data_IF_096795411134
#
_entry.id   IF_096795411134
#
_cell.length_a   1.000
_cell.length_b   1.000
_cell.length_c   1.000
_cell.angle_alpha   90.00
_cell.angle_beta   90.00
_cell.angle_gamma   90.00
#
_symmetry.space_group_name_H-M   'P 1'
#
loop_
_entity.id
_entity.type
_entity.pdbx_description
1 polymer ?
#
# COMPACT_ATOMS: atom_id res chain seq x y z
N UNK A 1 -54.92 25.86 14.65
CA UNK A 1 -53.88 26.29 13.67
C UNK A 1 -52.31 25.56 14.25
N UNK A 2 -51.47 24.96 13.44
CA UNK A 2 -50.57 24.16 14.08
C UNK A 2 -49.75 24.87 13.33
N UNK A 3 -48.33 24.56 14.41
CA UNK A 3 -47.09 25.94 13.91
C UNK A 3 -46.03 24.47 13.66
N UNK A 4 -46.16 24.48 12.41
CA UNK A 4 -44.93 23.45 12.04
C UNK A 4 -43.53 24.00 12.00
N UNK A 5 -42.70 23.13 13.10
CA UNK A 5 -41.65 24.04 13.24
C UNK A 5 -40.36 23.26 12.20
N UNK A 6 -39.69 23.80 11.80
CA UNK A 6 -38.72 23.78 10.77
C UNK A 6 -37.55 22.60 11.39
N UNK A 7 -37.83 21.30 11.18
CA UNK A 7 -36.61 20.30 11.71
C UNK A 7 -35.10 21.06 11.20
N UNK A 8 -34.38 21.53 12.37
CA UNK A 8 -32.90 21.64 12.11
C UNK A 8 -32.48 20.84 11.04
N UNK A 9 -31.81 21.36 9.93
CA UNK A 9 -31.48 20.18 9.21
C UNK A 9 -30.52 19.74 9.92
N UNK A 10 -30.42 18.25 10.06
CA UNK A 10 -29.23 17.36 10.57
C UNK A 10 -27.82 18.03 10.13
N UNK A 11 -26.86 18.73 10.94
CA UNK A 11 -25.31 18.81 10.52
C UNK A 11 -24.85 17.40 9.74
N UNK A 12 -24.69 17.56 8.46
CA UNK A 12 -23.88 16.54 8.09
C UNK A 12 -22.38 15.80 9.01
N UNK A 13 -22.78 14.71 9.28
CA UNK A 13 -21.60 14.04 9.85
C UNK A 13 -20.65 13.67 9.35
N UNK A 14 -20.61 13.33 8.05
CA UNK A 14 -19.54 12.92 7.34
C UNK A 14 -19.35 13.69 6.39
N UNK A 15 -17.61 13.45 6.11
CA UNK A 15 -17.11 14.19 4.92
C UNK A 15 -16.00 13.72 4.09
N UNK A 16 -15.71 14.11 2.78
CA UNK A 16 -15.32 13.64 1.42
C UNK A 16 -14.77 14.33 1.10
N UNK A 17 -13.46 14.46 0.71
CA UNK A 17 -12.67 15.19 0.28
C UNK A 17 -12.52 16.81 0.57
N UNK A 18 -12.24 16.56 2.20
CA UNK A 18 -12.53 17.70 3.49
C UNK A 18 -14.05 18.67 3.59
N UNK A 19 -15.14 17.99 2.50
CA UNK A 19 -16.41 18.85 2.42
C UNK A 19 -17.36 17.82 2.97
N UNK A 20 -18.29 18.64 3.88
CA UNK A 20 -19.43 17.89 4.46
C UNK A 20 -20.29 17.16 3.36
N UNK A 21 -20.64 15.78 3.36
CA UNK A 21 -21.28 15.37 2.42
C UNK A 21 -22.56 14.40 3.27
N UNK A 22 -23.75 14.25 2.71
CA UNK A 22 -25.13 13.36 3.13
C UNK A 22 -24.44 12.05 3.04
N UNK A 23 -25.05 10.68 3.48
CA UNK A 23 -25.24 9.66 3.71
C UNK A 23 -25.32 8.99 2.40
N UNK A 24 -25.90 9.35 1.00
CA UNK A 24 -26.04 8.72 -0.23
C UNK A 24 -24.60 9.11 -0.54
N UNK A 25 -24.44 10.03 -0.66
CA UNK A 25 -22.96 10.79 -1.20
C UNK A 25 -21.75 10.09 -0.72
N UNK A 26 -22.01 10.13 0.62
CA UNK A 26 -20.96 9.17 1.30
C UNK A 26 -20.83 7.83 0.83
N UNK A 27 -21.94 6.74 0.78
CA UNK A 27 -22.14 5.65 0.09
C UNK A 27 -21.34 5.53 -1.17
N UNK A 28 -21.67 6.59 -2.26
CA UNK A 28 -21.56 6.54 -3.66
C UNK A 28 -19.93 6.62 -3.33
N UNK A 29 -19.18 7.60 -2.90
CA UNK A 29 -17.73 7.54 -2.55
C UNK A 29 -16.74 6.21 -2.21
N UNK A 30 -17.47 5.53 -1.17
CA UNK A 30 -17.07 4.56 -0.87
C UNK A 30 -17.24 3.39 -1.56
N UNK A 31 -18.38 3.30 -2.53
CA UNK A 31 -18.14 2.54 -3.55
C UNK A 31 -17.63 3.09 -5.31
N UNK A 32 -17.10 3.84 -5.05
CA UNK A 32 -16.16 4.41 -6.08
C UNK A 32 -15.00 3.83 -5.72
N UNK A 33 -14.62 4.36 -4.26
CA UNK A 33 -13.06 3.57 -3.87
C UNK A 33 -13.14 2.25 -3.70
N UNK A 34 -13.74 1.61 -3.28
CA UNK A 34 -13.88 0.29 -3.49
C UNK A 34 -13.15 -0.35 -4.95
N UNK A 35 -14.12 0.49 -5.99
CA UNK A 35 -14.40 -0.44 -7.26
C UNK A 35 -12.97 -0.04 -8.51
N UNK A 36 -12.05 0.72 -7.36
CA UNK A 36 -10.95 1.52 -8.19
C UNK A 36 -9.67 0.35 -7.81
N UNK A 37 -9.18 -0.36 -8.35
CA UNK A 37 -7.92 -0.91 -8.41
C UNK A 37 -6.33 -0.59 -9.24
N UNK A 38 -6.50 0.51 -9.98
CA UNK A 38 -5.87 1.26 -10.63
C UNK A 38 -4.92 2.54 -9.59
N UNK A 39 -4.03 1.99 -9.52
CA UNK A 39 -3.09 2.97 -8.22
C UNK A 39 -1.98 3.06 -8.85
N UNK A 40 -0.83 3.97 -8.11
CA UNK A 40 -0.39 4.46 -8.14
C UNK A 40 1.01 3.37 -7.47
N UNK A 41 2.17 3.10 -8.80
CA UNK A 41 2.89 2.22 -8.11
C UNK A 41 4.38 2.85 -8.50
N UNK A 42 5.03 1.62 -7.88
CA UNK A 42 6.97 1.96 -8.04
C UNK A 42 7.35 0.26 -7.51
N UNK A 43 8.29 0.20 -8.63
CA UNK A 43 8.96 -1.18 -8.08
C UNK A 43 10.42 -0.65 -7.80
N UNK A 44 11.19 -1.03 -6.83
CA UNK A 44 12.61 -1.04 -6.32
C UNK A 44 13.10 -1.86 -5.84
N UNK A 45 14.12 -1.96 -4.54
CA UNK A 45 14.91 -2.87 -4.31
C UNK A 45 14.88 -2.77 -2.43
N UNK A 46 15.26 -3.46 -1.47
CA UNK A 46 15.13 -3.23 -0.51
C UNK A 46 16.33 -2.17 0.55
N UNK A 47 17.45 -2.28 -0.36
CA UNK A 47 18.53 -1.53 -0.10
C UNK A 47 17.89 0.23 -0.29
N UNK A 48 17.22 0.36 -1.15
CA UNK A 48 16.27 1.60 -2.00
C UNK A 48 17.07 2.21 -0.63
N UNK A 49 17.47 4.11 -0.45
CA UNK A 49 17.55 4.80 0.15
C UNK A 49 16.14 5.68 0.68
N UNK A 50 15.61 5.40 -0.45
CA UNK A 50 13.86 6.10 -0.04
C UNK A 50 12.91 5.39 0.82
N UNK A 51 13.72 3.86 0.58
CA UNK A 51 13.08 2.91 1.65
C UNK A 51 13.48 2.77 3.51
N UNK A 52 15.07 3.13 3.53
CA UNK A 52 15.08 3.17 4.46
C UNK A 52 15.10 2.07 5.38
N UNK A 53 15.35 1.18 4.77
CA UNK A 53 14.55 -0.33 5.52
C UNK A 53 16.12 -1.00 6.20
N UNK A 54 17.27 -0.68 5.58
CA UNK A 54 18.56 -0.58 6.77
C UNK A 54 18.77 -1.84 7.51
N UNK A 55 18.34 -3.09 6.47
CA UNK A 55 18.67 -4.23 6.51
C UNK A 55 18.51 -5.43 5.58
N UNK A 56 19.02 -5.75 4.73
CA UNK A 56 18.26 -6.46 3.42
C UNK A 56 18.69 -8.32 4.39
N UNK A 57 17.70 -8.48 4.05
CA UNK A 57 16.88 -9.99 3.93
C UNK A 57 17.87 -11.03 3.24
N UNK A 58 18.70 -11.85 3.92
CA UNK A 58 19.25 -13.32 3.46
C UNK A 58 18.52 -14.25 3.10
N UNK A 59 17.69 -14.24 3.92
CA UNK A 59 16.01 -15.48 3.69
C UNK A 59 14.89 -15.43 3.86
N UNK A 60 14.36 -16.58 4.05
CA UNK A 60 12.61 -16.93 5.00
C UNK A 60 13.54 -18.33 5.96
N UNK A 61 12.85 -18.02 7.30
CA UNK A 61 13.42 -19.29 8.10
C UNK A 61 11.81 -20.32 7.59
N UNK A 62 11.93 -21.71 7.52
CA UNK A 62 11.04 -22.69 6.65
C UNK A 62 10.45 -22.91 8.25
N UNK A 63 10.76 -22.87 9.32
CA UNK A 63 9.62 -22.75 10.34
C UNK A 63 9.00 -21.59 10.93
N UNK A 64 9.32 -20.89 11.03
CA UNK A 64 9.11 -19.49 11.28
C UNK A 64 8.15 -18.77 10.13
N UNK A 65 8.51 -19.04 8.64
CA UNK A 65 8.46 -17.99 7.81
C UNK A 65 9.18 -16.65 7.82
N UNK A 66 9.48 -16.49 9.33
CA UNK A 66 10.32 -14.90 9.82
C UNK A 66 11.67 -14.62 8.60
N UNK A 67 11.64 -13.26 8.17
CA UNK A 67 12.71 -13.04 7.35
C UNK A 67 14.41 -12.87 8.11
N UNK A 68 15.05 -13.79 7.33
CA UNK A 68 16.10 -13.70 8.30
C UNK A 68 17.16 -12.46 7.80
N UNK A 69 17.58 -11.91 8.23
CA UNK A 69 18.67 -10.76 7.74
C UNK A 69 20.31 -11.55 8.48
N UNK A 70 20.90 -10.88 7.22
CA UNK A 70 22.07 -11.47 7.62
C UNK A 70 23.30 -10.00 7.26
N UNK A 71 23.85 -9.30 8.19
CA UNK A 71 24.46 -8.27 8.34
C UNK A 71 26.17 -8.65 7.37
N UNK A 72 25.79 -8.21 5.95
CA UNK A 72 26.83 -9.29 5.35
C UNK A 72 26.45 -9.24 3.56
N UNK A 73 25.42 -9.73 3.34
CA UNK A 73 24.74 -9.77 2.30
C UNK A 73 24.49 -8.96 1.07
N UNK A 74 24.97 -8.12 0.05
CA UNK A 74 24.10 -7.45 -0.30
C UNK A 74 22.93 -8.08 -1.81
N UNK A 75 21.62 -9.07 -1.38
CA UNK A 75 20.96 -9.40 -2.20
C UNK A 75 20.17 -8.02 -2.37
N UNK A 76 19.84 -7.83 -3.68
CA UNK A 76 18.88 -6.62 -4.13
C UNK A 76 17.51 -7.70 -4.33
N UNK A 77 16.84 -7.37 -2.89
CA UNK A 77 16.27 -7.86 -2.93
C UNK A 77 14.83 -6.98 -3.31
N UNK A 78 13.55 -7.64 -4.27
CA UNK A 78 12.53 -6.91 -4.95
C UNK A 78 11.64 -6.55 -3.68
N UNK A 79 11.50 -5.02 -4.07
CA UNK A 79 9.81 -4.58 -3.60
C UNK A 79 9.22 -3.62 -4.55
N UNK A 80 7.55 -3.87 -4.19
CA UNK A 80 6.89 -2.73 -4.75
C UNK A 80 5.74 -2.54 -4.25
N UNK A 81 5.72 -1.09 -4.24
CA UNK A 81 5.07 -0.26 -3.53
C UNK A 81 3.47 0.17 -4.27
N UNK A 82 2.44 0.46 -3.78
CA UNK A 82 1.29 0.36 -4.40
C UNK A 82 0.34 1.74 -3.55
N UNK A 83 0.39 2.78 -3.97
CA UNK A 83 -0.11 3.81 -3.20
C UNK A 83 -1.79 4.11 -4.06
N UNK A 84 -2.61 3.58 -2.97
CA UNK A 84 -4.01 3.87 -3.78
C UNK A 84 -4.64 5.29 -4.26
N UNK A 85 -4.99 5.35 -5.78
CA UNK A 85 -5.37 6.97 -6.24
C UNK A 85 -5.85 7.63 -5.41
N UNK A 86 -7.42 7.19 -4.81
CA UNK A 86 -8.21 7.65 -3.89
C UNK A 86 -7.96 6.32 -2.86
N UNK A 87 -7.85 7.25 -1.51
CA UNK A 87 -7.81 6.86 -0.09
C UNK A 87 -9.33 7.01 0.66
N UNK A 88 -9.42 6.06 1.18
CA UNK A 88 -10.70 6.22 2.45
C UNK A 88 -10.28 6.45 3.84
N UNK A 89 -10.03 7.25 4.29
CA UNK A 89 -9.81 7.88 5.64
C UNK A 89 -11.21 8.17 6.60
N UNK A 90 -11.10 7.13 7.18
CA UNK A 90 -12.06 6.96 8.85
C UNK A 90 -11.66 7.44 10.12
N UNK A 91 -12.23 8.25 10.81
CA UNK A 91 -11.74 8.37 12.02
C UNK A 91 -13.31 8.55 12.77
N UNK A 92 -13.14 7.52 13.98
CA UNK A 92 -13.80 7.22 14.67
C UNK A 92 -13.59 8.30 16.15
N UNK A 93 -14.34 8.80 16.95
CA UNK A 93 -14.29 9.44 17.69
C UNK A 93 -13.43 8.99 18.99
N UNK A 94 -12.37 9.69 19.43
CA UNK A 94 -10.97 8.97 20.16
C UNK A 94 -10.08 8.35 19.85
N UNK A 95 -10.30 7.50 18.59
CA UNK A 95 -9.04 7.18 17.38
C UNK A 95 -8.29 7.85 16.79
N UNK A 96 -7.31 7.60 15.94
CA UNK A 96 -6.29 8.16 15.05
C UNK A 96 -7.00 7.55 13.95
N UNK A 97 -6.97 8.53 12.50
CA UNK A 97 -6.98 8.60 11.21
C UNK A 97 -6.91 7.05 11.33
N UNK A 98 -7.34 6.11 10.15
CA UNK A 98 -6.91 4.99 9.94
C UNK A 98 -7.14 4.84 8.09
N UNK A 99 -6.42 4.71 7.47
CA UNK A 99 -6.76 4.10 5.91
C UNK A 99 -7.64 3.20 5.69
N UNK A 100 -8.32 3.39 4.80
CA UNK A 100 -9.51 2.09 4.97
C UNK A 100 -9.31 0.73 4.42
N UNK A 101 -8.49 0.78 3.04
CA UNK A 101 -8.22 -0.17 2.10
C UNK A 101 -6.69 -0.99 2.75
N UNK A 102 -5.56 -0.09 3.36
CA UNK A 102 -4.59 -0.79 4.18
C UNK A 102 -5.36 -1.30 5.52
N UNK A 103 -6.36 -1.17 6.05
CA UNK A 103 -7.10 -2.28 7.25
C UNK A 103 -7.39 -3.28 6.89
N UNK A 104 -7.99 -3.25 5.14
CA UNK A 104 -8.56 -4.19 4.28
C UNK A 104 -7.40 -5.52 4.08
N UNK A 105 -6.28 -5.11 3.84
CA UNK A 105 -5.34 -5.56 3.69
C UNK A 105 -4.47 -6.45 4.41
N UNK A 106 -4.45 -5.77 6.08
CA UNK A 106 -4.24 -6.31 6.96
C UNK A 106 -5.34 -7.32 7.25
N UNK A 107 -6.54 -7.26 7.63
CA UNK A 107 -7.54 -8.37 7.82
C UNK A 107 -7.48 -9.44 6.67
N UNK A 108 -7.04 -9.22 5.91
CA UNK A 108 -6.77 -10.32 4.65
C UNK A 108 -5.25 -10.77 5.02
N UNK A 109 -4.68 -10.67 5.58
CA UNK A 109 -3.36 -11.25 6.49
C UNK A 109 -2.22 -10.61 5.74
N UNK A 110 -1.11 -9.33 5.64
CA UNK A 110 -1.08 -8.73 5.68
C UNK A 110 -0.54 -7.73 6.76
N UNK A 111 0.73 -7.19 7.07
CA UNK A 111 1.18 -7.11 8.77
C UNK A 111 1.07 -5.36 8.51
N UNK A 112 0.83 -4.78 9.26
CA UNK A 112 0.84 -3.50 9.51
C UNK A 112 2.48 -2.98 9.61
N UNK A 113 2.90 -2.19 8.95
CA UNK A 113 4.58 -1.90 8.90
C UNK A 113 4.52 -0.69 9.56
N UNK A 114 5.09 -1.18 10.89
CA UNK A 114 5.41 -0.35 11.62
C UNK A 114 7.04 0.22 11.79
N UNK A 115 8.06 0.32 12.61
CA UNK A 115 9.86 0.90 12.33
C UNK A 115 10.37 -0.56 12.69
N UNK A 116 10.15 -1.61 11.84
CA UNK A 116 10.77 -2.47 11.56
C UNK A 116 10.72 -3.69 11.14
N UNK A 117 11.86 -4.44 10.45
CA UNK A 117 11.74 -6.01 9.67
C UNK A 117 10.96 -7.21 10.54
N UNK A 118 11.46 -7.43 11.59
CA UNK A 118 11.47 -8.84 12.60
C UNK A 118 9.80 -8.78 12.74
N UNK A 119 8.56 -7.86 12.35
CA UNK A 119 7.33 -8.17 11.87
C UNK A 119 7.03 -8.58 10.94
N UNK A 120 7.92 -8.43 9.52
CA UNK A 120 7.61 -8.99 7.99
C UNK A 120 7.42 -10.57 8.33
N UNK A 121 5.98 -11.46 7.79
CA UNK A 121 5.85 -12.43 7.65
C UNK A 121 5.41 -12.79 6.19
N UNK A 122 5.52 -13.62 5.67
CA UNK A 122 4.74 -14.11 4.65
C UNK A 122 3.00 -13.78 4.36
N UNK A 123 2.62 -12.90 3.69
CA UNK A 123 1.13 -12.96 3.72
C UNK A 123 0.91 -13.71 2.64
N UNK A 124 0.16 -14.96 3.36
CA UNK A 124 -0.33 -16.38 3.19
C UNK A 124 -1.44 -15.94 2.19
N UNK A 125 -1.56 -16.50 0.68
CA UNK A 125 -2.71 -16.51 -0.29
C UNK A 125 -2.27 -15.08 -1.01
N UNK A 126 -1.44 -14.38 -0.54
CA UNK A 126 -1.05 -13.00 -1.63
C UNK A 126 -0.30 -13.57 -2.52
N UNK A 127 -0.40 -12.91 -3.75
CA UNK A 127 0.35 -12.99 -5.25
C UNK A 127 0.77 -12.14 -6.04
N UNK A 128 1.44 -11.65 -6.47
CA UNK A 128 2.05 -10.41 -7.31
C UNK A 128 1.96 -11.39 -8.83
N UNK A 129 1.18 -10.51 -9.21
CA UNK A 129 1.25 -11.02 -10.94
C UNK A 129 1.56 -10.11 -11.60
N UNK A 130 2.96 -10.70 -12.44
CA UNK A 130 3.56 -9.83 -13.88
C UNK A 130 1.87 -10.07 -14.94
N UNK A 131 1.20 -9.32 -15.53
CA UNK A 131 0.87 -9.06 -16.56
C UNK A 131 1.85 -9.39 -18.15
N UNK A 132 1.12 -9.96 -18.89
CA UNK A 132 1.55 -9.58 -20.40
C UNK A 132 1.96 -7.83 -21.19
N UNK A 133 0.86 -7.15 -19.83
CA UNK A 133 0.40 -5.59 -20.92
C UNK A 133 1.71 -4.70 -19.96
N UNK A 134 2.84 -5.79 -18.93
CA UNK A 134 3.83 -5.10 -18.20
C UNK A 134 3.27 -4.49 -16.80
N UNK A 135 1.72 -4.62 -16.70
CA UNK A 135 1.42 -4.09 -15.25
C UNK A 135 1.23 -4.92 -14.22
N UNK A 136 1.63 -4.77 -13.26
CA UNK A 136 1.58 -5.58 -11.57
C UNK A 136 0.26 -5.68 -11.10
N UNK A 137 -0.45 -7.04 -10.64
CA UNK A 137 -1.25 -7.25 -10.10
C UNK A 137 -1.18 -7.57 -8.88
N UNK A 138 -1.54 -6.83 -7.61
CA UNK A 138 -1.33 -7.13 -6.59
C UNK A 138 -2.87 -8.43 -6.30
N UNK A 139 -2.96 -9.58 -5.80
CA UNK A 139 -4.54 -10.35 -5.23
C UNK A 139 -4.34 -10.83 -4.03
N UNK A 140 -5.45 -10.72 -3.82
CA UNK A 140 -5.88 -10.90 -2.25
C UNK A 140 -5.82 -12.46 -2.29
N UNK A 141 -5.78 -12.71 -0.83
CA UNK A 141 -6.50 -14.63 -0.73
C UNK A 141 -7.38 -15.09 -1.61
N UNK A 142 -8.48 -14.58 -1.59
CA UNK A 142 -9.58 -14.64 -2.22
C UNK A 142 -9.39 -14.74 -4.27
N UNK A 143 -8.42 -14.23 -4.69
CA UNK A 143 -8.03 -14.30 -5.95
C UNK A 143 -8.56 -13.40 -6.85
N UNK A 144 -9.17 -12.43 -6.11
CA UNK A 144 -9.20 -11.02 -6.72
C UNK A 144 -8.18 -10.06 -6.91
N UNK A 145 -8.57 -9.22 -7.75
CA UNK A 145 -7.50 -8.08 -7.52
C UNK A 145 -7.56 -6.97 -6.82
N UNK A 146 -6.71 -7.17 -5.75
CA UNK A 146 -6.44 -6.60 -4.67
C UNK A 146 -6.42 -4.58 -5.23
N UNK A 147 -5.00 -4.34 -6.27
CA UNK A 147 -4.45 -3.53 -6.98
C UNK A 147 -3.71 -4.27 -7.58
N UNK A 148 -3.49 -2.55 -8.75
CA UNK A 148 -2.99 -2.85 -10.10
C UNK A 148 -2.16 -1.26 -10.03
N UNK A 149 -0.52 -1.88 -10.56
CA UNK A 149 -0.24 -0.96 -10.97
C UNK A 149 0.65 -0.83 -12.59
N UNK A 150 1.22 0.04 -13.30
CA UNK A 150 2.27 0.26 -14.50
C UNK A 150 2.81 0.69 -13.81
N UNK A 151 3.91 -0.06 -13.83
CA UNK A 151 5.73 0.26 -13.83
C UNK A 151 6.65 0.35 -14.87
N UNK A 152 7.75 0.85 -15.15
CA UNK A 152 8.46 0.80 -16.43
C UNK A 152 9.12 -0.36 -16.00
N UNK A 153 9.46 -1.24 -16.96
CA UNK A 153 9.74 -2.44 -17.40
C UNK A 153 11.51 -2.26 -16.69
N UNK A 154 11.38 -3.22 -15.46
CA UNK A 154 13.09 -3.35 -15.04
C UNK A 154 13.12 -4.45 -14.95
N UNK A 155 14.21 -5.01 -15.63
CA UNK A 155 14.87 -6.16 -15.66
C UNK A 155 15.76 -6.75 -14.70
N UNK A 156 16.62 -5.89 -13.95
CA UNK A 156 16.91 -6.37 -12.78
C UNK A 156 16.20 -6.71 -12.24
N UNK A 157 14.84 -5.85 -11.42
CA UNK A 157 13.97 -6.08 -10.59
C UNK A 157 13.06 -7.16 -11.04
N UNK A 158 13.10 -8.03 -12.31
CA UNK A 158 11.94 -8.90 -12.73
C UNK A 158 12.89 -10.37 -12.36
N UNK A 159 14.22 -9.92 -12.60
CA UNK A 159 15.23 -10.90 -12.48
C UNK A 159 15.39 -11.53 -10.96
N UNK A 160 15.13 -10.44 -9.93
CA UNK A 160 15.55 -11.01 -8.31
C UNK A 160 14.08 -11.66 -8.20
N UNK A 161 12.85 -10.65 -8.68
CA UNK A 161 11.68 -11.57 -8.05
C UNK A 161 11.27 -13.09 -8.82
N UNK A 162 11.59 -13.13 -9.78
CA UNK A 162 11.53 -14.58 -10.24
C UNK A 162 13.22 -15.51 -9.58
N UNK A 163 14.11 -15.01 -9.06
CA UNK A 163 15.02 -15.61 -8.47
C UNK A 163 14.58 -16.26 -7.12
N UNK A 164 14.39 -15.19 -6.46
CA UNK A 164 13.63 -15.05 -5.11
C UNK A 164 12.41 -15.82 -4.87
N UNK A 165 11.31 -15.77 -6.02
CA UNK A 165 10.12 -16.15 -5.85
C UNK A 165 9.11 -15.28 -4.90
N UNK A 166 9.41 -14.65 -4.15
CA UNK A 166 8.49 -13.53 -3.63
C UNK A 166 8.85 -11.72 -3.92
N UNK A 167 7.86 -10.95 -3.37
CA UNK A 167 8.53 -9.46 -3.44
C UNK A 167 8.23 -8.82 -2.51
N UNK A 168 8.70 -8.04 -1.66
CA UNK A 168 7.88 -7.31 -0.42
C UNK A 168 7.01 -6.48 -0.82
N UNK A 169 5.82 -6.27 -0.69
CA UNK A 169 4.68 -5.52 -0.82
C UNK A 169 4.18 -4.60 -0.01
N UNK A 170 4.73 -3.23 -0.65
CA UNK A 170 3.87 -2.56 0.46
C UNK A 170 3.06 -1.59 0.07
N UNK A 171 1.60 -1.89 0.57
CA UNK A 171 0.15 -1.14 0.04
C UNK A 171 -0.23 -0.26 1.34
N UNK A 172 -0.65 1.40 0.71
CA UNK A 172 -1.34 2.30 1.28
C UNK A 172 -1.23 3.76 0.75
N UNK A 173 -1.33 4.97 2.10
CA UNK A 173 -0.81 6.10 1.49
C UNK A 173 0.40 6.31 1.63
N UNK A 174 1.11 7.71 1.61
CA UNK A 174 1.97 8.31 1.72
C UNK A 174 3.55 7.52 1.42
N UNK A 175 3.72 6.73 0.43
CA UNK A 175 4.40 5.99 0.20
C UNK A 175 6.07 6.11 -0.43
N UNK A 176 5.62 7.54 -0.60
CA UNK A 176 6.89 7.99 -1.42
C UNK A 176 6.65 8.01 -3.35
N UNK A 177 5.34 7.28 -3.07
CA UNK A 177 5.30 6.45 -5.30
C UNK A 177 4.51 7.75 -6.06
N UNK A 178 3.87 8.40 -5.72
CA UNK A 178 3.26 10.05 -6.08
C UNK A 178 3.29 11.10 -5.95
N UNK A 179 3.95 11.96 -7.15
CA UNK A 179 4.75 13.73 -7.00
C UNK A 179 3.75 14.12 -5.71
N UNK A 180 3.85 14.39 -4.49
CA UNK A 180 2.42 15.69 -3.73
C UNK A 180 2.23 16.40 -4.83
N UNK A 181 0.86 17.01 -4.74
CA UNK A 181 0.02 17.88 -6.01
C UNK A 181 0.92 19.17 -5.69
N UNK A 182 1.13 20.11 -6.82
CA UNK A 182 1.76 21.06 -6.55
C UNK A 182 3.35 21.03 -6.24
N UNK A 183 3.85 20.49 -6.20
CA UNK A 183 5.20 19.99 -6.29
C UNK A 183 5.93 19.65 -7.36
N UNK A 184 6.76 20.21 -7.87
CA UNK A 184 7.37 19.76 -9.47
C UNK A 184 8.07 18.21 -9.16
N UNK A 185 8.47 17.63 -10.49
CA UNK A 185 8.37 16.18 -10.02
C UNK A 185 10.40 16.60 -9.83
N UNK A 186 10.86 16.81 -10.54
CA UNK A 186 11.95 17.20 -9.73
C UNK A 186 12.52 17.64 -8.58
N UNK A 187 11.57 18.56 -7.94
CA UNK A 187 11.91 18.88 -6.37
C UNK A 187 11.35 17.54 -5.62
N UNK A 188 10.78 16.41 -5.82
CA UNK A 188 10.69 15.64 -5.11
C UNK A 188 11.31 13.94 -5.05
N UNK A 189 12.28 14.69 -4.47
CA UNK A 189 13.67 13.62 -4.21
C UNK A 189 13.92 12.67 -3.19
N UNK A 190 14.83 11.73 -3.26
CA UNK A 190 14.43 10.81 -2.19
C UNK A 190 14.68 10.78 -1.20
N UNK A 191 15.28 11.92 -0.20
CA UNK A 191 14.82 12.20 0.93
C UNK A 191 13.78 12.79 1.44
N UNK A 192 12.89 13.10 0.34
CA UNK A 192 11.41 13.99 0.29
C UNK A 192 10.69 12.39 0.28
N UNK A 193 10.74 11.58 -0.69
CA UNK A 193 9.93 10.40 -0.34
C UNK A 193 10.17 9.76 0.90
N UNK A 194 11.31 9.41 1.46
CA UNK A 194 11.61 9.10 2.55
C UNK A 194 10.81 9.30 3.88
N UNK A 195 11.05 11.01 3.91
CA UNK A 195 10.37 11.81 5.07
C UNK A 195 8.91 11.25 4.65
N UNK A 196 7.77 11.02 3.32
CA UNK A 196 6.41 11.00 3.08
C UNK A 196 6.17 9.36 4.05
N UNK A 197 7.20 8.31 3.63
CA UNK A 197 7.38 6.93 3.45
C UNK A 197 6.99 7.07 5.22
N UNK A 198 8.29 7.60 5.75
CA UNK A 198 8.34 7.22 7.49
C UNK A 198 7.17 7.90 8.12
N UNK A 199 6.11 8.80 7.63
CA UNK A 199 5.36 9.54 8.40
C UNK A 199 4.29 8.42 7.83
N UNK A 200 3.62 7.91 7.06
CA UNK A 200 2.59 7.20 6.14
C UNK A 200 2.73 5.68 7.28
N UNK A 201 4.49 5.23 7.37
CA UNK A 201 4.44 4.14 8.14
C UNK A 201 4.19 5.01 9.72
N UNK A 202 4.42 5.63 9.84
CA UNK A 202 4.56 5.93 11.52
C UNK A 202 2.81 6.97 12.16
N UNK A 203 2.10 6.82 11.27
CA UNK A 203 0.76 6.80 11.03
C UNK A 203 -0.05 5.34 10.73
N UNK A 204 1.00 4.57 10.70
CA UNK A 204 0.03 3.37 10.63
C UNK A 204 -0.93 2.87 8.81
N UNK A 205 -0.61 3.84 8.17
CA UNK A 205 -0.77 3.69 7.01
C UNK A 205 -0.33 2.89 5.88
N UNK A 206 0.42 1.84 6.52
CA UNK A 206 1.28 1.08 5.68
C UNK A 206 1.00 -0.24 6.05
N UNK A 207 0.30 -0.91 5.13
CA UNK A 207 0.32 -2.76 4.95
C UNK A 207 1.56 -3.22 4.39
N UNK A 208 1.88 -4.45 4.69
CA UNK A 208 3.06 -4.79 4.17
C UNK A 208 3.32 -6.69 4.44
N UNK A 209 3.60 -6.83 3.36
CA UNK A 209 3.86 -8.26 3.31
C UNK A 209 4.62 -9.11 2.56
N UNK A 210 4.93 -10.01 2.54
CA UNK A 210 5.97 -10.83 1.85
C UNK A 210 4.96 -11.76 1.03
N UNK A 211 4.62 -11.48 -0.33
CA UNK A 211 4.07 -12.32 -1.57
C UNK A 211 4.38 -13.20 -2.22
N UNK A 212 4.35 -14.01 -2.71
CA UNK A 212 4.86 -14.99 -3.75
C UNK A 212 4.79 -13.99 -5.17
N UNK A 213 5.79 -14.37 -6.34
CA UNK A 213 5.71 -13.91 -7.38
C UNK A 213 5.58 -14.66 -8.53
N UNK A 214 4.10 -14.31 -9.77
CA UNK A 214 3.90 -15.07 -10.17
C UNK A 214 3.98 -14.77 -12.04
N UNK A 215 5.16 -15.42 -12.65
CA UNK A 215 5.29 -14.56 -14.14
C UNK A 215 3.83 -15.01 -15.00
N UNK A 216 3.28 -14.06 -14.98
CA UNK A 216 2.12 -14.68 -16.35
C UNK A 216 2.52 -14.19 -17.88
N UNK A 217 3.73 -13.63 -18.05
CA UNK A 217 4.33 -13.65 -19.06
C UNK A 217 5.01 -15.13 -19.10
N UNK A 218 4.31 -16.01 -20.44
CA UNK A 218 4.42 -16.94 -20.99
C UNK A 218 5.29 -16.69 -22.30
#
# INVERSE_FOLDING_TARGET
>A
MGRYKLKKQRRSRFQADGRPVDEACLASHVAAVADTVDDHGRVTFWDDPALQLGQVASGIDPESGAVTVDPGESGQLPAALFEPARALMIKAPGEPPREQQAEAAIQLGMERFGLGFAVLRPADGWALHRLADERLELRSPDGGVFSRIAVPFNPAWISSALSTGFVLCLYGIQLGVRTPPGMPAGQYTDGARLEEFRRGRGLGFTAAGLVSFVNNRG
#
